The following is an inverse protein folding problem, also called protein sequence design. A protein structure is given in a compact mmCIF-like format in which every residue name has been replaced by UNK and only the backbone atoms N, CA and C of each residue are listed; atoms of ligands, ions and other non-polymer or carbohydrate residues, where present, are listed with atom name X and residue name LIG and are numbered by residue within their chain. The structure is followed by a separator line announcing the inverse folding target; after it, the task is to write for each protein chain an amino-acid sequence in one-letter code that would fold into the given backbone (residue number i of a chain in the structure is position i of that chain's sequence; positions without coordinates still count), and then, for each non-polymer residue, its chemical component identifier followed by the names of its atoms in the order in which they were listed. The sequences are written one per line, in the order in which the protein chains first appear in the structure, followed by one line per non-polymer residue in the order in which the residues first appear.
data_IF_282220856157
#
_entry.id   IF_282220856157
#
_cell.length_a   1.000
_cell.length_b   1.000
_cell.length_c   1.000
_cell.angle_alpha   90.00
_cell.angle_beta   90.00
_cell.angle_gamma   90.00
#
_symmetry.space_group_name_H-M   'P 1'
#
loop_
_entity.id
_entity.type
_entity.pdbx_description
1 polymer ?
#
# COMPACT_ATOMS: atom_id res chain seq x y z
N UNK A 1 56.65 -12.74 0.84
CA UNK A 1 55.13 -12.75 0.48
C UNK A 1 54.99 -12.41 -1.16
N UNK A 2 54.33 -13.52 -1.69
CA UNK A 2 54.37 -13.54 -3.18
C UNK A 2 52.90 -13.15 -3.13
N UNK A 3 52.38 -11.84 -3.94
CA UNK A 3 51.78 -11.56 -4.10
C UNK A 3 50.95 -12.33 -5.53
N UNK A 4 49.34 -13.14 -5.19
CA UNK A 4 48.61 -13.80 -5.82
C UNK A 4 47.83 -12.72 -6.85
N UNK A 5 48.02 -12.65 -8.23
CA UNK A 5 47.42 -12.44 -9.31
C UNK A 5 46.10 -12.91 -9.67
N UNK A 6 45.41 -12.97 -9.48
CA UNK A 6 43.94 -13.75 -9.79
C UNK A 6 44.31 -13.63 -11.27
N UNK A 7 44.07 -12.27 -12.02
CA UNK A 7 44.36 -12.59 -13.65
C UNK A 7 45.42 -13.00 -14.65
N UNK A 8 46.20 -13.58 -14.11
CA UNK A 8 47.38 -13.50 -14.97
C UNK A 8 47.71 -14.54 -16.18
N UNK A 9 46.82 -15.55 -15.62
CA UNK A 9 46.44 -16.43 -17.10
C UNK A 9 44.96 -16.72 -17.57
N UNK A 10 44.62 -15.74 -17.71
CA UNK A 10 42.70 -15.75 -17.86
C UNK A 10 43.43 -15.49 -19.93
N UNK A 11 42.57 -16.25 -20.31
CA UNK A 11 41.64 -16.20 -21.60
C UNK A 11 40.99 -15.08 -21.73
N UNK A 12 40.59 -14.45 -23.05
CA UNK A 12 40.00 -13.79 -23.53
C UNK A 12 38.20 -13.94 -23.33
N UNK A 13 37.85 -14.93 -23.76
CA UNK A 13 36.65 -15.75 -23.14
C UNK A 13 36.33 -15.75 -21.27
N UNK A 14 37.23 -15.83 -20.49
CA UNK A 14 36.70 -15.67 -19.62
C UNK A 14 36.99 -14.18 -18.64
N UNK A 15 37.41 -13.70 -19.12
CA UNK A 15 37.36 -11.96 -19.11
C UNK A 15 35.51 -11.39 -19.64
N UNK A 16 35.34 -12.34 -20.69
CA UNK A 16 34.11 -11.64 -21.26
C UNK A 16 32.62 -12.43 -20.56
N UNK A 17 33.28 -13.59 -20.14
CA UNK A 17 32.27 -14.49 -19.34
C UNK A 17 32.11 -13.57 -17.90
N UNK A 18 32.92 -13.01 -17.29
CA UNK A 18 32.67 -12.63 -16.02
C UNK A 18 32.52 -10.74 -16.20
N UNK A 19 32.40 -10.35 -17.49
CA UNK A 19 31.81 -8.97 -17.86
C UNK A 19 30.13 -9.48 -18.09
N UNK A 20 30.33 -10.24 -18.48
CA UNK A 20 28.37 -10.86 -18.75
C UNK A 20 28.05 -10.94 -17.74
N UNK A 21 28.73 -11.87 -16.82
CA UNK A 21 28.01 -12.10 -15.11
C UNK A 21 27.31 -10.81 -14.35
N UNK A 22 28.30 -10.53 -14.33
CA UNK A 22 28.61 -8.75 -13.64
C UNK A 22 27.67 -8.18 -14.13
N UNK A 23 27.27 -7.61 -15.35
CA UNK A 23 25.95 -6.96 -15.95
C UNK A 23 25.05 -7.74 -15.91
N UNK A 24 24.43 -9.05 -15.68
CA UNK A 24 23.66 -9.56 -15.42
C UNK A 24 23.02 -9.38 -13.89
N UNK A 25 24.45 -9.60 -13.26
CA UNK A 25 24.05 -9.07 -11.73
C UNK A 25 23.87 -7.85 -11.60
N UNK A 26 24.36 -7.28 -12.17
CA UNK A 26 23.63 -5.38 -11.82
C UNK A 26 22.27 -5.57 -12.25
N UNK A 27 21.55 -6.03 -13.32
CA UNK A 27 20.42 -5.79 -14.02
C UNK A 27 19.48 -6.38 -12.68
N UNK A 28 19.43 -7.40 -12.33
CA UNK A 28 19.05 -8.17 -11.60
C UNK A 28 18.66 -7.30 -10.19
N UNK A 29 20.23 -7.21 -9.51
CA UNK A 29 19.39 -6.05 -8.42
C UNK A 29 19.21 -4.51 -8.71
N UNK A 30 19.44 -3.70 -10.00
CA UNK A 30 18.48 -2.95 -10.58
C UNK A 30 16.89 -3.07 -10.36
N UNK A 31 16.97 -4.37 -10.78
CA UNK A 31 15.31 -4.58 -10.81
C UNK A 31 14.72 -4.96 -9.82
N UNK A 32 15.32 -5.02 -8.70
CA UNK A 32 15.14 -5.85 -7.66
C UNK A 32 15.15 -4.00 -6.74
N UNK A 33 16.42 -3.47 -6.94
CA UNK A 33 16.25 -1.83 -6.47
C UNK A 33 15.37 -1.28 -6.54
N UNK A 34 14.61 -1.08 -7.85
CA UNK A 34 13.55 -0.36 -8.88
C UNK A 34 12.48 -0.93 -7.75
N UNK A 35 12.26 -1.82 -8.36
CA UNK A 35 10.68 -2.62 -7.61
C UNK A 35 10.31 -2.53 -5.92
N UNK A 36 11.42 -2.62 -5.18
CA UNK A 36 11.54 -2.68 -4.01
C UNK A 36 11.04 -0.96 -3.74
N UNK A 37 11.81 0.06 -4.12
CA UNK A 37 11.69 1.21 -4.51
C UNK A 37 10.16 1.91 -4.48
N UNK A 38 9.87 1.47 -5.68
CA UNK A 38 8.32 1.41 -6.13
C UNK A 38 7.43 1.40 -4.97
N UNK A 39 7.49 -0.50 -4.15
CA UNK A 39 6.30 -1.07 -3.63
C UNK A 39 6.70 0.30 -1.74
N UNK A 40 7.61 0.46 -1.58
CA UNK A 40 7.97 1.39 -0.61
C UNK A 40 6.87 2.80 -1.09
N UNK A 41 7.44 3.00 -2.14
CA UNK A 41 5.85 4.63 -2.34
C UNK A 41 4.84 4.55 -2.37
N UNK A 42 4.55 3.13 -2.52
CA UNK A 42 2.98 2.95 -2.11
C UNK A 42 2.55 2.63 -1.48
N UNK A 43 2.87 2.55 0.07
CA UNK A 43 2.78 2.32 1.17
C UNK A 43 2.49 3.47 2.02
N UNK A 44 1.61 4.53 1.00
CA UNK A 44 1.16 5.17 2.25
C UNK A 44 -0.01 4.76 3.22
N UNK A 45 -0.13 5.63 4.39
CA UNK A 45 -1.29 4.62 5.61
C UNK A 45 -2.81 4.21 4.60
N UNK A 46 -2.85 3.48 4.73
CA UNK A 46 -4.74 3.56 4.47
C UNK A 46 -5.25 4.18 4.96
N UNK A 47 -6.38 5.36 3.78
CA UNK A 47 -7.38 6.17 4.17
C UNK A 47 -8.02 5.54 5.59
N UNK A 48 -8.01 6.08 6.89
CA UNK A 48 -8.55 5.79 7.76
C UNK A 48 -10.14 5.73 7.93
N UNK A 49 -10.66 4.50 7.71
CA UNK A 49 -12.43 4.68 7.60
C UNK A 49 -13.20 4.73 8.57
N UNK A 50 -13.59 5.82 9.12
CA UNK A 50 -14.16 6.68 10.19
C UNK A 50 -16.02 6.59 9.56
N UNK A 51 -16.48 6.10 10.77
CA UNK A 51 -17.68 6.00 10.86
C UNK A 51 -18.77 7.19 11.49
N UNK A 52 -19.34 8.31 11.39
CA UNK A 52 -19.89 8.98 12.10
C UNK A 52 -21.26 9.12 12.03
N UNK A 53 -21.96 8.73 13.19
CA UNK A 53 -23.60 8.80 13.61
C UNK A 53 -24.02 9.93 14.23
N UNK A 54 -25.17 10.36 13.62
CA UNK A 54 -25.88 11.08 14.72
C UNK A 54 -27.67 10.91 14.15
N UNK A 55 -28.57 11.84 15.33
CA UNK A 55 -29.83 11.48 15.15
C UNK A 55 -30.46 13.17 14.46
N UNK A 56 -30.82 13.06 13.06
CA UNK A 56 -31.23 14.39 12.42
C UNK A 56 -32.77 14.20 13.33
N UNK A 57 -33.35 15.33 13.88
CA UNK A 57 -34.88 15.30 14.24
C UNK A 57 -35.43 16.55 13.84
N UNK A 58 -36.51 16.24 12.73
CA UNK A 58 -37.37 17.25 12.34
C UNK A 58 -38.76 17.15 12.29
N UNK A 59 -39.01 17.66 13.58
CA UNK A 59 -40.50 17.76 13.90
C UNK A 59 -40.58 16.66 14.77
N UNK A 60 -41.63 15.57 14.40
CA UNK A 60 -41.59 13.90 14.91
C UNK A 60 -41.15 13.26 14.49
N UNK A 61 -40.29 13.10 13.63
CA UNK A 61 -39.36 12.54 12.87
C UNK A 61 -37.98 12.22 13.64
N UNK A 62 -37.90 11.51 13.28
CA UNK A 62 -36.17 10.79 13.92
C UNK A 62 -35.35 10.26 12.49
N UNK A 63 -34.12 10.56 12.45
CA UNK A 63 -33.86 9.64 11.31
C UNK A 63 -32.30 9.33 12.04
N UNK A 64 -32.07 8.05 12.01
CA UNK A 64 -29.95 7.98 12.11
C UNK A 64 -29.39 7.71 10.64
N UNK A 65 -28.65 9.21 10.94
CA UNK A 65 -27.85 9.05 9.53
C UNK A 65 -26.30 8.64 10.09
N UNK A 66 -25.59 7.98 9.41
CA UNK A 66 -24.44 7.11 9.22
C UNK A 66 -23.65 7.66 8.25
N UNK A 67 -22.41 8.58 8.36
CA UNK A 67 -21.57 8.68 7.05
C UNK A 67 -20.57 8.01 7.26
N UNK A 68 -20.12 7.53 6.12
CA UNK A 68 -18.64 6.64 6.23
C UNK A 68 -17.62 7.24 5.34
N UNK A 69 -16.55 7.63 6.29
CA UNK A 69 -15.72 9.23 5.60
C UNK A 69 -14.25 8.51 5.23
N UNK A 70 -13.79 8.50 4.34
CA UNK A 70 -12.06 7.73 4.30
C UNK A 70 -11.28 9.23 3.84
N UNK A 71 -10.31 9.54 4.89
CA UNK A 71 -10.06 10.48 5.07
C UNK A 71 -11.23 11.78 5.32
N UNK A 72 -10.71 12.92 4.83
CA UNK A 72 -11.75 13.77 4.66
C UNK A 72 -13.28 13.85 3.89
N UNK A 73 -12.95 12.73 2.93
CA UNK A 73 -14.09 12.29 1.91
C UNK A 73 -15.13 11.85 2.51
N UNK A 74 -16.58 12.15 2.27
CA UNK A 74 -17.87 11.28 2.54
C UNK A 74 -18.08 10.06 1.10
N UNK A 75 -17.53 9.04 1.82
CA UNK A 75 -18.00 7.97 0.73
C UNK A 75 -19.14 7.79 0.16
N UNK A 76 -19.95 7.27 1.27
CA UNK A 76 -21.34 6.82 1.22
C UNK A 76 -21.71 7.62 2.59
N UNK A 77 -23.16 7.92 2.59
CA UNK A 77 -24.51 8.70 3.97
C UNK A 77 -25.77 8.02 3.81
N UNK A 78 -26.24 7.11 4.61
CA UNK A 78 -27.18 6.48 4.76
C UNK A 78 -27.87 6.94 5.79
N UNK A 79 -29.33 7.37 5.73
CA UNK A 79 -29.97 7.84 6.70
C UNK A 79 -31.13 6.86 6.86
N UNK A 80 -31.51 6.32 7.94
CA UNK A 80 -32.52 5.58 8.01
C UNK A 80 -33.38 6.38 9.03
N UNK A 81 -34.80 5.54 8.91
CA UNK A 81 -35.85 6.42 9.84
C UNK A 81 -36.23 5.90 11.42
N UNK A 82 -35.91 6.43 12.25
CA UNK A 82 -35.94 6.05 13.45
C UNK A 82 -37.08 5.99 14.15
N UNK A 83 -38.45 5.16 14.32
CA UNK A 83 -39.39 5.26 14.96
C UNK A 83 -38.87 5.00 16.24
N UNK A 84 -39.82 6.19 17.97
CA UNK A 84 -39.59 6.07 18.65
C UNK A 84 -39.88 4.67 19.73
N UNK A 85 -40.88 4.18 18.97
CA UNK A 85 -41.05 2.97 19.19
C UNK A 85 -40.95 1.37 19.41
N UNK A 86 -39.55 1.20 18.31
CA UNK A 86 -38.41 0.45 18.21
C UNK A 86 -37.61 -0.03 19.55
N UNK A 87 -38.26 0.32 20.70
CA UNK A 87 -37.15 -0.24 21.76
C UNK A 87 -38.09 -2.08 21.68
N UNK A 88 -36.65 -3.04 21.67
CA UNK A 88 -37.17 -4.27 21.87
C UNK A 88 -37.66 -4.99 20.75
N UNK A 89 -36.96 -4.74 20.28
CA UNK A 89 -37.28 -6.96 19.35
C UNK A 89 -36.03 -7.19 19.64
N UNK A 90 -36.94 -8.81 20.65
CA UNK A 90 -36.47 -9.82 21.27
C UNK A 90 -35.07 -10.44 20.82
#
# INVERSE_FOLDING_TARGET
MKLHRPFQNWSLENVVGLLYIGLCALAVTAIIGLTFAAVLSMGGPAPRQTVTHWVDRQGDVQRLCLAYKTGDHVDALSCDLIDPMTGDAE
#
